data_IF_312057721793
#
_entry.id   IF_312057721793
#
_cell.length_a   1.000
_cell.length_b   1.000
_cell.length_c   1.000
_cell.angle_alpha   90.00
_cell.angle_beta   90.00
_cell.angle_gamma   90.00
#
_symmetry.space_group_name_H-M   'P 1'
#
loop_
_entity.id
_entity.type
_entity.pdbx_description
1 polymer ?
#
# COMPACT_ATOMS: atom_id res chain seq x y z
N UNK A 1 2.11 16.68 9.87
CA UNK A 1 1.47 15.24 9.66
C UNK A 1 0.07 15.29 10.98
N UNK A 2 -0.94 14.99 10.29
CA UNK A 2 -2.01 14.77 11.53
C UNK A 2 -1.99 13.07 12.09
N UNK A 3 -2.02 13.18 13.11
CA UNK A 3 -1.87 11.75 13.80
C UNK A 3 -3.10 10.85 12.85
N UNK A 4 -3.64 10.80 12.09
CA UNK A 4 -4.51 9.90 11.37
C UNK A 4 -3.63 9.85 10.04
N UNK A 5 -2.91 10.70 9.69
CA UNK A 5 -1.91 10.35 8.77
C UNK A 5 -0.82 9.58 9.11
N UNK A 6 -0.31 9.64 10.34
CA UNK A 6 0.77 9.05 11.20
C UNK A 6 0.66 7.57 11.56
N UNK A 7 -1.00 7.68 11.46
CA UNK A 7 -1.39 6.09 12.08
C UNK A 7 -1.47 5.10 10.42
N UNK A 8 -1.66 5.79 9.39
CA UNK A 8 -2.62 4.99 8.68
C UNK A 8 -0.91 4.93 7.52
N UNK A 9 0.45 5.70 7.82
CA UNK A 9 1.57 5.36 7.22
C UNK A 9 2.23 3.97 8.05
N UNK A 10 1.88 4.38 9.56
CA UNK A 10 2.54 3.32 10.54
C UNK A 10 1.56 1.88 10.12
N UNK A 11 0.76 2.14 9.83
CA UNK A 11 -0.15 0.41 9.53
C UNK A 11 0.50 0.44 8.06
N UNK A 12 0.91 0.70 7.32
CA UNK A 12 1.37 0.11 6.13
C UNK A 12 3.18 -0.06 6.31
N UNK A 13 3.76 0.83 6.89
CA UNK A 13 4.92 0.61 7.33
C UNK A 13 5.02 -0.53 8.10
N UNK A 14 4.13 -0.95 8.91
CA UNK A 14 4.40 -2.56 9.64
C UNK A 14 4.10 -3.32 9.34
N UNK A 15 2.83 -3.91 8.11
CA UNK A 15 2.42 -4.60 7.09
C UNK A 15 3.46 -4.98 6.11
N UNK A 16 4.01 -3.78 5.75
CA UNK A 16 5.50 -3.88 4.44
C UNK A 16 6.64 -4.34 5.14
N UNK A 17 7.04 -4.19 6.46
CA UNK A 17 8.13 -4.76 7.22
C UNK A 17 7.65 -6.26 7.79
N UNK A 18 6.62 -6.54 7.80
CA UNK A 18 6.44 -8.05 8.31
C UNK A 18 6.34 -8.67 7.31
N UNK A 19 5.46 -8.89 6.30
CA UNK A 19 4.79 -9.58 5.33
C UNK A 19 5.79 -9.40 3.63
N UNK A 20 5.59 -8.08 3.40
CA UNK A 20 6.32 -8.05 2.23
C UNK A 20 7.64 -8.09 2.19
N UNK A 21 9.13 -7.15 3.13
CA UNK A 21 10.23 -7.05 3.21
C UNK A 21 10.90 -8.96 2.98
N UNK A 22 10.61 -9.62 3.94
CA UNK A 22 10.87 -10.88 4.20
C UNK A 22 11.22 -11.58 2.56
N UNK A 23 9.57 -11.74 2.10
CA UNK A 23 9.46 -12.19 0.63
C UNK A 23 10.09 -11.59 -0.34
N UNK A 24 10.13 -10.55 -0.65
CA UNK A 24 10.49 -9.70 -1.92
C UNK A 24 11.34 -9.82 -2.76
N UNK A 25 12.64 -10.52 -2.12
CA UNK A 25 13.85 -11.31 -2.88
C UNK A 25 13.68 -12.44 -3.19
N UNK A 26 12.71 -13.43 -2.98
CA UNK A 26 12.26 -15.01 -3.74
C UNK A 26 11.40 -14.36 -4.82
N UNK A 27 10.79 -13.53 -4.74
CA UNK A 27 9.32 -13.43 -5.76
C UNK A 27 10.44 -12.21 -7.04
N UNK A 28 11.19 -11.07 -6.86
CA UNK A 28 11.94 -10.52 -7.66
C UNK A 28 12.89 -12.11 -8.36
N UNK A 29 13.53 -12.88 -7.65
CA UNK A 29 14.34 -13.82 -8.49
C UNK A 29 13.35 -14.27 -9.61
N UNK A 30 12.23 -14.64 -8.98
CA UNK A 30 11.38 -15.54 -9.85
C UNK A 30 10.69 -14.48 -10.66
N UNK A 31 11.13 -13.23 -11.13
CA UNK A 31 10.28 -12.16 -11.70
C UNK A 31 8.37 -12.38 -11.77
N UNK A 32 8.24 -13.06 -10.43
CA UNK A 32 6.49 -12.79 -10.59
C UNK A 32 5.94 -11.90 -9.33
N UNK A 33 4.82 -11.63 -9.41
CA UNK A 33 4.32 -11.14 -7.74
C UNK A 33 3.80 -11.79 -7.09
N UNK A 34 3.95 -11.51 -5.85
CA UNK A 34 3.08 -12.69 -5.25
C UNK A 34 2.05 -12.59 -4.89
N UNK A 35 1.25 -13.50 -5.18
CA UNK A 35 -0.44 -13.75 -5.55
C UNK A 35 -0.92 -13.17 -4.47
N UNK A 36 -0.84 -13.51 -2.79
CA UNK A 36 -1.45 -12.81 -1.80
C UNK A 36 -1.24 -10.95 -1.45
N UNK A 37 -0.46 -10.86 -2.27
CA UNK A 37 0.14 -9.21 -2.04
C UNK A 37 -1.31 -8.33 -2.48
N UNK A 38 -1.81 -8.35 -3.46
CA UNK A 38 -2.72 -7.93 -3.71
C UNK A 38 -4.32 -7.97 -3.08
N UNK A 39 -4.50 -9.20 -2.77
CA UNK A 39 -5.80 -9.20 -1.93
C UNK A 39 -5.43 -8.94 -0.12
N UNK A 40 -3.88 -9.05 0.43
CA UNK A 40 -3.55 -8.34 1.46
C UNK A 40 -3.97 -6.62 1.23
N UNK A 41 -3.79 -5.92 0.54
CA UNK A 41 -3.82 -4.48 0.40
C UNK A 41 -4.86 -4.41 0.27
N UNK A 42 -6.15 -5.13 -0.76
CA UNK A 42 -7.63 -4.99 -0.34
C UNK A 42 -7.68 -4.66 0.99
N UNK A 43 -7.85 -5.75 1.66
CA UNK A 43 -8.02 -6.25 3.00
C UNK A 43 -7.78 -4.88 4.35
N UNK A 44 -6.51 -4.39 3.92
CA UNK A 44 -6.07 -3.19 4.81
C UNK A 44 -6.74 -2.28 4.35
N UNK A 45 -7.67 -1.69 3.25
CA UNK A 45 -8.33 -0.95 2.78
C UNK A 45 -6.88 -0.01 2.28
N UNK A 46 -5.74 -0.83 2.11
CA UNK A 46 -4.86 0.34 1.08
C UNK A 46 -5.39 0.46 -0.49
N UNK A 47 -5.34 -0.08 -1.43
CA UNK A 47 -6.19 -0.03 -2.54
C UNK A 47 -7.15 1.02 -2.45
N UNK A 48 -7.66 1.48 -1.15
CA UNK A 48 -8.96 2.41 -1.47
C UNK A 48 -8.70 3.39 -0.61
N UNK A 49 -7.53 3.85 -0.16
CA UNK A 49 -7.24 4.61 0.70
C UNK A 49 -7.55 6.27 1.02
N UNK A 50 -7.50 6.90 -0.53
CA UNK A 50 -7.87 8.40 -0.47
C UNK A 50 -9.50 8.41 -1.13
N UNK A 51 -9.89 7.10 -1.16
CA UNK A 51 -11.32 6.66 -2.25
C UNK A 51 -12.04 7.15 -1.19
N UNK A 52 -13.86 8.49 -1.22
CA UNK A 52 -14.51 8.31 0.11
C UNK A 52 -15.31 7.18 0.13
N UNK A 53 -15.34 7.48 1.02
CA UNK A 53 -16.19 5.99 2.38
C UNK A 53 -17.73 5.78 1.77
N UNK A 54 -18.25 6.86 1.08
CA UNK A 54 -19.56 6.36 0.11
C UNK A 54 -19.52 5.90 -0.89
N UNK A 55 -18.24 5.61 -1.37
CA UNK A 55 -17.51 4.34 -2.81
C UNK A 55 -16.96 3.32 -2.43
N UNK A 56 -17.27 2.88 -0.84
CA UNK A 56 -16.40 2.23 -0.31
C UNK A 56 -14.88 1.70 0.31
N UNK A 57 -14.40 3.29 0.14
CA UNK A 57 -12.65 3.92 0.35
C UNK A 57 -12.58 4.20 1.91
N UNK A 58 -11.25 4.38 2.11
CA UNK A 58 -10.67 4.61 3.66
C UNK A 58 -11.24 6.56 3.90
N UNK A 59 -11.32 7.23 2.83
CA UNK A 59 -11.78 8.52 2.66
C UNK A 59 -10.55 9.47 3.49
N UNK A 60 -9.35 9.11 3.03
CA UNK A 60 -8.25 9.93 3.62
C UNK A 60 -8.07 11.02 2.50
N UNK A 61 -7.00 11.92 2.67
CA UNK A 61 -6.31 12.99 1.71
C UNK A 61 -5.28 12.12 1.27
N UNK A 62 -4.77 13.48 -0.51
CA UNK A 62 -3.89 12.70 -1.00
C UNK A 62 -2.22 13.31 -0.37
N UNK A 63 -2.27 13.57 0.88
CA UNK A 63 -0.78 13.30 1.22
C UNK A 63 -0.65 12.07 1.93
N UNK A 64 -1.97 11.55 2.55
CA UNK A 64 -2.11 10.18 3.41
C UNK A 64 -1.78 9.36 2.04
N UNK A 65 -2.30 9.47 0.84
CA UNK A 65 -2.13 8.44 -0.11
C UNK A 65 -0.24 8.56 -0.63
N UNK A 66 0.16 10.07 0.00
CA UNK A 66 1.71 10.28 -0.66
C UNK A 66 2.67 9.03 0.25
N UNK A 67 1.86 9.74 1.81
CA UNK A 67 2.59 8.49 2.86
C UNK A 67 2.44 7.21 2.39
N UNK A 68 1.68 6.62 2.32
CA UNK A 68 1.42 5.29 2.14
C UNK A 68 1.99 4.83 0.82
N UNK A 69 2.34 5.25 -0.17
CA UNK A 69 3.07 5.34 -1.76
C UNK A 69 4.66 5.49 -1.12
N UNK A 70 5.02 5.91 -0.26
CA UNK A 70 6.19 6.18 0.24
C UNK A 70 6.26 4.59 1.25
N UNK A 71 5.38 4.09 1.91
CA UNK A 71 6.13 2.92 2.60
C UNK A 71 6.18 1.77 1.30
N UNK A 72 5.31 1.66 1.11
CA UNK A 72 4.84 0.62 -0.09
C UNK A 72 6.23 0.72 -1.45
N UNK A 73 6.67 1.62 -1.61
CA UNK A 73 7.87 1.69 -2.59
C UNK A 73 9.26 1.50 -1.68
N UNK A 74 9.41 1.90 -0.49
CA UNK A 74 10.64 1.51 0.67
C UNK A 74 10.47 -0.22 0.46
N UNK A 75 9.59 -1.07 0.74
CA UNK A 75 9.59 -2.52 0.86
C UNK A 75 9.63 -2.81 -1.20
N UNK A 76 8.83 -2.85 -1.78
CA UNK A 76 8.54 -3.65 -3.03
C UNK A 76 8.18 -1.87 -3.97
N UNK A 77 8.73 -1.02 -5.16
CA UNK A 77 8.84 -0.19 -5.97
C UNK A 77 7.11 -1.00 -6.81
N UNK A 78 7.22 -2.23 -7.24
CA UNK A 78 5.81 -3.02 -7.79
C UNK A 78 5.10 -2.48 -6.96
N UNK A 79 4.83 -2.42 -5.99
CA UNK A 79 3.01 -2.33 -4.60
C UNK A 79 2.64 -0.92 -5.25
N UNK A 80 3.64 0.37 -4.98
CA UNK A 80 3.82 1.34 -5.48
C UNK A 80 3.13 1.87 -7.06
N UNK A 81 4.03 1.08 -8.20
CA UNK A 81 3.12 0.88 -9.50
C UNK A 81 2.28 0.68 -9.20
N UNK A 82 1.45 -0.71 -8.67
CA UNK A 82 0.07 -0.90 -8.69
C UNK A 82 -0.78 0.10 -7.92
N UNK A 83 -0.74 0.82 -7.02
CA UNK A 83 -1.31 1.80 -6.18
C UNK A 83 -0.94 3.03 -7.40
N UNK A 84 0.07 3.10 -8.26
CA UNK A 84 -0.05 4.79 -8.83
C UNK A 84 -1.43 4.24 -10.27
N UNK A 85 -1.04 3.31 -10.79
CA UNK A 85 -2.16 2.81 -11.43
C UNK A 85 -3.38 2.81 -11.17
N UNK A 86 -3.80 1.78 -10.57
CA UNK A 86 -5.25 1.86 -10.01
C UNK A 86 -6.03 2.98 -9.31
N UNK A 87 -5.21 4.11 -9.02
CA UNK A 87 -5.52 5.66 -8.82
C UNK A 87 -5.48 6.19 -9.94
N UNK A 88 -4.85 5.85 -10.86
CA UNK A 88 -4.55 7.18 -12.06
C UNK A 88 -5.18 6.49 -13.30
N UNK A 89 -6.13 5.50 -13.54
CA UNK A 89 -6.29 4.81 -14.64
C UNK A 89 -7.90 4.22 -13.88
#
# INVERSE_FOLDING_TARGET
MTDAQIQAQKMVRDWVDAEVVPTIGEWDRKQEMNPETLPRMAELGILGISIPVRYGGQGFDYLTLGLVCEELERGDTTLRVVMSVHHGL
#
